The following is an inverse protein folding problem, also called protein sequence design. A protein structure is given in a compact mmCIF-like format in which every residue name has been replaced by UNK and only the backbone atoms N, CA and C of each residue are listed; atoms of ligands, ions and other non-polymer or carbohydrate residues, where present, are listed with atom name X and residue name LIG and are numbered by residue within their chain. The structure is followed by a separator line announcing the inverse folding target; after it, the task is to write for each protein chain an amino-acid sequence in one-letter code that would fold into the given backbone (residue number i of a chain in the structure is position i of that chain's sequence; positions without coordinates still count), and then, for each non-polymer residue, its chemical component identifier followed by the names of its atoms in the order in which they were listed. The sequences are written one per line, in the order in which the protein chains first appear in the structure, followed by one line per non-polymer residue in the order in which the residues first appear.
data_IF_307023699431
#
_entry.id   IF_307023699431
#
_cell.length_a   1.000
_cell.length_b   1.000
_cell.length_c   1.000
_cell.angle_alpha   90.00
_cell.angle_beta   90.00
_cell.angle_gamma   90.00
#
_symmetry.space_group_name_H-M   'P 1'
#
loop_
_entity.id
_entity.type
_entity.pdbx_description
1 polymer ?
#
# COMPACT_ATOMS: atom_id res chain seq x y z
N UNK A 1 19.70 1.56 5.22
CA UNK A 1 18.80 0.77 5.14
C UNK A 1 17.12 1.68 5.37
N UNK A 2 16.46 1.30 4.05
CA UNK A 2 14.99 1.95 4.50
C UNK A 2 14.58 1.60 5.48
N UNK A 3 13.72 2.57 6.13
CA UNK A 3 12.44 2.43 6.95
C UNK A 3 11.27 1.54 6.68
N UNK A 4 10.74 0.49 7.21
CA UNK A 4 9.54 -0.39 6.77
C UNK A 4 8.82 0.92 6.18
N UNK A 5 8.15 1.45 6.90
CA UNK A 5 7.50 3.08 6.76
C UNK A 5 8.01 4.07 5.29
N UNK A 6 9.26 3.96 4.80
CA UNK A 6 9.65 4.51 3.39
C UNK A 6 9.44 3.41 2.43
N UNK A 7 9.18 2.29 2.70
CA UNK A 7 8.55 1.42 1.41
C UNK A 7 7.58 1.28 1.42
N UNK A 8 6.73 1.19 2.83
CA UNK A 8 5.29 1.60 2.50
C UNK A 8 4.99 2.83 1.68
N UNK A 9 5.21 4.26 1.95
CA UNK A 9 5.58 5.36 1.16
C UNK A 9 5.57 5.30 -0.42
N UNK A 10 7.01 4.65 -0.23
CA UNK A 10 7.14 4.51 -1.73
C UNK A 10 6.30 3.68 -3.15
N UNK A 11 5.75 2.67 -2.30
CA UNK A 11 4.54 2.15 -3.11
C UNK A 11 3.14 2.82 -3.51
N UNK A 12 2.64 3.75 -1.93
CA UNK A 12 1.66 4.55 -2.02
C UNK A 12 1.63 5.24 -3.10
N UNK A 13 2.45 6.11 -3.14
CA UNK A 13 2.90 7.17 -3.80
C UNK A 13 2.91 7.08 -5.33
N UNK A 14 3.49 5.72 -5.85
CA UNK A 14 3.43 4.83 -7.06
C UNK A 14 2.03 4.62 -7.71
N UNK A 15 1.74 3.98 -6.25
CA UNK A 15 -0.02 3.50 -6.54
C UNK A 15 -1.41 4.83 -6.67
N UNK A 16 -0.54 5.83 -6.27
CA UNK A 16 -1.37 7.36 -6.28
C UNK A 16 -1.15 7.71 -7.57
N UNK A 17 -0.25 7.83 -8.25
CA UNK A 17 0.26 8.15 -9.43
C UNK A 17 0.03 7.51 -10.49
N UNK A 18 -0.20 6.16 -10.37
CA UNK A 18 -0.67 5.36 -11.22
C UNK A 18 -2.21 5.54 -11.51
N UNK A 19 -2.68 5.72 -10.16
CA UNK A 19 -4.54 6.23 -10.27
C UNK A 19 -4.73 7.53 -11.32
N UNK A 20 -3.82 8.55 -11.16
CA UNK A 20 -3.51 9.86 -11.41
C UNK A 20 -3.96 9.84 -13.32
N UNK A 21 -2.82 8.64 -13.95
CA UNK A 21 -2.31 8.38 -15.02
C UNK A 21 -3.17 6.97 -15.47
N UNK A 22 -4.58 7.17 -14.67
CA UNK A 22 -5.38 6.06 -15.69
C UNK A 22 -5.03 4.87 -15.66
N UNK A 23 -3.91 3.96 -15.19
CA UNK A 23 -3.79 2.96 -14.90
C UNK A 23 -3.72 1.60 -13.83
N UNK A 24 -5.10 1.76 -13.55
CA UNK A 24 -5.64 1.11 -12.52
C UNK A 24 -4.95 -0.86 -12.27
N UNK A 25 -4.48 -1.11 -13.58
CA UNK A 25 -4.26 -2.87 -13.10
C UNK A 25 -2.71 -2.41 -12.50
N UNK A 26 -1.88 -1.63 -12.39
CA UNK A 26 -0.58 -0.56 -12.45
C UNK A 26 -0.89 -0.81 -10.70
N UNK A 27 -1.95 0.35 -10.57
CA UNK A 27 -2.38 0.94 -9.02
C UNK A 27 -2.47 -0.05 -8.11
N UNK A 28 -3.52 -1.68 -8.82
CA UNK A 28 -3.71 -2.68 -7.83
C UNK A 28 -2.67 -3.31 -7.61
N UNK A 29 -1.49 -3.78 -8.49
CA UNK A 29 -0.07 -4.48 -8.40
C UNK A 29 0.39 -3.67 -7.53
N UNK A 30 0.47 -2.40 -6.98
CA UNK A 30 0.80 -1.54 -6.09
C UNK A 30 0.82 -1.68 -4.82
N UNK A 31 -0.63 -0.99 -4.95
CA UNK A 31 -1.55 -1.46 -3.85
C UNK A 31 -1.38 -2.51 -3.03
N UNK A 32 -1.15 -3.75 -3.65
CA UNK A 32 -1.47 -5.57 -2.90
C UNK A 32 0.57 -5.19 -2.48
N UNK A 33 1.04 -4.57 -2.88
CA UNK A 33 2.75 -4.59 -1.99
C UNK A 33 2.67 -3.40 -0.87
N UNK A 34 1.88 -2.18 -1.23
CA UNK A 34 2.11 -1.39 0.22
C UNK A 34 0.76 -2.26 1.13
N UNK A 35 -0.31 -3.18 0.81
CA UNK A 35 -1.32 -3.26 1.77
C UNK A 35 -0.21 -4.60 2.35
N UNK A 36 0.62 -5.18 2.08
CA UNK A 36 1.46 -6.32 2.35
C UNK A 36 2.67 -4.97 3.69
N UNK A 37 3.29 -5.01 3.11
CA UNK A 37 4.05 -3.41 3.86
C UNK A 37 3.81 -3.24 4.83
N UNK A 38 2.31 -2.38 4.79
CA UNK A 38 1.11 -1.57 6.07
C UNK A 38 0.62 -2.90 6.80
N UNK A 39 1.03 -4.25 6.77
CA UNK A 39 0.27 -5.14 7.42
C UNK A 39 1.61 -5.67 8.67
N UNK A 40 2.61 -5.64 8.25
CA UNK A 40 4.10 -5.94 8.30
C UNK A 40 4.50 -4.56 9.19
N UNK A 41 3.95 -3.95 9.30
CA UNK A 41 4.75 -2.82 10.11
C UNK A 41 3.30 -2.60 11.23
N UNK A 42 2.37 -2.98 11.43
CA UNK A 42 0.73 -3.26 12.29
C UNK A 42 0.24 -2.29 11.80
N UNK A 43 -0.06 -1.25 10.53
CA UNK A 43 -0.74 -0.91 9.84
C UNK A 43 -2.26 -1.25 9.55
N UNK A 44 -2.89 -2.13 10.23
CA UNK A 44 -4.18 -2.65 9.94
C UNK A 44 -4.83 -2.11 9.00
N UNK A 45 -5.19 -1.14 9.49
CA UNK A 45 -6.83 -0.27 8.64
C UNK A 45 -5.65 0.22 7.43
N UNK A 46 -4.88 0.64 7.50
CA UNK A 46 -4.08 1.04 5.68
C UNK A 46 -3.77 0.44 5.15
N UNK A 47 -3.55 -1.62 5.38
CA UNK A 47 -3.14 -2.99 4.90
C UNK A 47 -5.07 -2.91 4.02
N UNK A 48 -5.79 -2.79 5.15
CA UNK A 48 -7.51 -3.42 4.55
C UNK A 48 -8.11 -2.06 4.08
N UNK A 49 -7.76 -0.50 4.10
CA UNK A 49 -8.24 0.31 3.18
C UNK A 49 -7.36 0.23 1.54
N UNK A 50 -6.17 -0.47 1.80
CA UNK A 50 -5.43 -1.06 -0.02
C UNK A 50 -6.19 -1.94 -0.59
N UNK A 51 -6.77 -2.85 0.30
CA UNK A 51 -7.70 -3.95 0.06
C UNK A 51 -8.50 -3.55 -0.54
N UNK A 52 -9.36 -2.73 0.22
CA UNK A 52 -10.48 -2.18 -0.07
C UNK A 52 -10.42 -1.89 -1.71
N UNK A 53 -9.88 -0.70 -1.72
CA UNK A 53 -9.65 0.24 -2.91
C UNK A 53 -9.50 -0.82 -4.05
N UNK A 54 -8.37 -1.91 -3.96
CA UNK A 54 -8.69 -2.77 -4.72
C UNK A 54 -9.74 -3.82 -5.62
N UNK A 55 -10.41 -3.89 -4.32
CA UNK A 55 -11.67 -5.13 -4.24
C UNK A 55 -13.24 -3.70 -4.74
N UNK A 56 -12.90 -2.49 -4.78
CA UNK A 56 -13.91 -1.93 -5.36
C UNK A 56 -13.72 -0.99 -6.80
N UNK A 57 -12.60 -1.70 -7.55
CA UNK A 57 -12.03 -1.18 -9.05
C UNK A 57 -12.47 -2.80 -9.19
N UNK A 58 -11.98 -3.83 -8.58
CA UNK A 58 -11.92 -5.42 -9.04
C UNK A 58 -12.54 -6.34 -8.19
N UNK A 59 -13.38 -6.26 -8.14
CA UNK A 59 -14.38 -7.20 -7.11
C UNK A 59 -13.65 -9.04 -7.15
N UNK A 60 -13.17 -9.28 -8.44
CA UNK A 60 -13.04 -10.64 -8.98
C UNK A 60 -11.16 -10.63 -8.75
N UNK A 61 -11.00 -9.63 -8.02
CA UNK A 61 -9.12 -9.76 -7.57
C UNK A 61 -8.58 -11.21 -6.83
N UNK A 62 -7.64 -11.29 -7.09
CA UNK A 62 -7.53 -13.20 -6.07
C UNK A 62 -6.95 -12.27 -4.48
N UNK A 63 -6.61 -11.02 -4.26
CA UNK A 63 -6.56 -10.31 -2.78
C UNK A 63 -7.94 -10.49 -2.01
N UNK A 64 -9.00 -11.15 -2.83
CA UNK A 64 -10.38 -10.99 -2.27
C UNK A 64 -10.93 -12.22 -1.02
N UNK A 65 -9.53 -13.10 -1.30
CA UNK A 65 -9.82 -14.31 -0.81
C UNK A 65 -9.44 -14.50 0.65
N UNK A 66 -8.65 -13.30 0.98
CA UNK A 66 -7.44 -13.01 2.60
C UNK A 66 -8.59 -12.20 2.98
N UNK A 67 -9.42 -12.12 3.99
CA UNK A 67 -10.24 -10.83 4.60
C UNK A 67 -9.10 -10.09 5.36
N UNK A 68 -7.98 -10.98 6.39
CA UNK A 68 -6.96 -10.13 6.45
C UNK A 68 -5.16 -10.40 6.09
N UNK A 69 -5.13 -9.49 5.64
CA UNK A 69 -3.56 -8.90 5.12
C UNK A 69 -2.74 -9.73 5.98
N UNK A 70 -2.51 -9.63 7.72
CA UNK A 70 -1.52 -10.28 8.49
C UNK A 70 -2.00 -11.67 8.56
N UNK A 71 -2.83 -11.94 8.48
CA UNK A 71 -2.46 -13.69 8.67
C UNK A 71 -2.44 -13.84 6.95
N UNK A 72 -2.43 -13.48 5.95
CA UNK A 72 -2.18 -13.82 4.73
C UNK A 72 -0.59 -13.97 4.49
N UNK A 73 0.02 -13.54 5.21
CA UNK A 73 1.14 -13.25 5.27
C UNK A 73 1.76 -13.89 5.44
N UNK A 74 1.28 -15.40 6.22
CA UNK A 74 1.84 -16.78 6.26
C UNK A 74 1.10 -17.69 5.23
N UNK A 75 0.04 -17.33 4.59
CA UNK A 75 -0.20 -18.10 3.71
C UNK A 75 0.86 -18.01 2.21
N UNK A 76 1.19 -19.29 2.22
CA UNK A 76 1.57 -19.62 0.64
C UNK A 76 1.59 -19.26 -0.19
N UNK A 77 0.02 -19.05 -0.75
CA UNK A 77 -0.48 -18.74 -2.07
C UNK A 77 -0.35 -17.19 -2.22
N UNK A 78 -0.51 -16.79 -1.28
CA UNK A 78 -0.45 -15.16 -0.96
C UNK A 78 1.10 -14.33 -1.44
N UNK A 79 1.97 -15.22 -0.42
CA UNK A 79 2.87 -15.04 -0.65
C UNK A 79 3.77 -15.51 -1.83
N UNK A 80 3.47 -16.38 -2.96
CA UNK A 80 3.58 -16.72 -4.27
C UNK A 80 3.07 -15.35 -5.18
N UNK A 81 1.75 -15.09 -4.81
CA UNK A 81 1.19 -13.97 -5.75
C UNK A 81 1.96 -12.45 -5.58
N UNK A 82 2.49 -12.19 -4.08
CA UNK A 82 2.88 -10.96 -3.47
C UNK A 82 4.32 -11.48 -4.09
N UNK A 83 4.79 -12.68 -4.17
CA UNK A 83 6.85 -12.17 -5.14
C UNK A 83 6.76 -12.45 -6.18
N UNK A 84 5.20 -12.62 -7.20
CA UNK A 84 5.49 -12.36 -8.41
C UNK A 84 5.37 -11.01 -9.36
N UNK A 85 4.18 -10.56 -8.07
CA UNK A 85 4.38 -8.78 -8.01
C UNK A 85 5.94 -7.84 -7.65
N UNK A 86 6.18 -8.56 -6.40
CA UNK A 86 7.40 -7.79 -6.44
C UNK A 86 8.84 -8.15 -7.39
N UNK A 87 8.29 -9.29 -8.00
CA UNK A 87 9.33 -9.48 -9.05
C UNK A 87 9.19 -8.63 -10.54
N UNK A 88 7.90 -7.50 -10.66
CA UNK A 88 7.88 -7.16 -11.82
C UNK A 88 8.14 -5.72 -11.13
N UNK A 89 7.88 -5.30 -9.65
CA UNK A 89 8.30 -3.78 -9.02
C UNK A 89 9.18 -3.42 -7.69
N UNK A 90 10.52 -4.06 -8.24
CA UNK A 90 11.24 -4.58 -7.03
C UNK A 90 11.40 -2.96 -6.79
N UNK A 91 12.39 -3.22 -5.35
CA UNK A 91 12.40 -1.34 -4.63
C UNK A 91 12.98 -0.78 -5.61
N UNK A 92 14.42 -1.32 -5.62
CA UNK A 92 14.74 -0.44 -6.90
C UNK A 92 14.43 0.42 -8.31
N UNK A 93 13.61 -0.49 -8.57
CA UNK A 93 12.72 -0.06 -9.85
C UNK A 93 11.65 0.88 -9.71
N UNK A 94 10.99 0.57 -8.19
CA UNK A 94 10.07 1.63 -7.47
C UNK A 94 10.64 2.81 -7.31
N UNK A 95 11.67 2.87 -6.45
CA UNK A 95 12.39 4.11 -5.95
C UNK A 95 12.45 5.03 -7.97
N UNK A 96 13.64 4.22 -8.53
CA UNK A 96 13.49 5.06 -10.21
C UNK A 96 12.26 5.69 -10.47
N UNK A 97 11.50 4.87 -10.81
CA UNK A 97 10.13 5.17 -11.00
C UNK A 97 9.19 6.32 -10.36
N UNK A 98 9.54 6.52 -9.05
CA UNK A 98 9.32 7.42 -8.26
C UNK A 98 9.98 8.81 -8.51
N UNK A 99 11.27 8.55 -8.64
CA UNK A 99 12.21 9.86 -8.83
C UNK A 99 12.11 10.12 -10.41
N UNK A 100 11.64 9.62 -11.35
CA UNK A 100 11.21 10.21 -12.81
C UNK A 100 10.02 10.58 -12.77
N UNK A 101 8.90 10.35 -11.40
CA UNK A 101 8.09 11.35 -11.27
C UNK A 101 8.06 12.72 -10.61
N UNK A 102 9.56 13.04 -10.57
CA UNK A 102 9.72 14.64 -9.55
C UNK A 102 9.43 14.11 -8.31
N UNK A 103 8.80 13.01 -7.93
CA UNK A 103 8.56 12.88 -6.24
C UNK A 103 9.80 12.38 -5.15
N UNK A 104 10.08 13.83 -4.80
CA UNK A 104 10.91 13.71 -3.53
C UNK A 104 10.20 12.98 -2.28
N UNK A 105 10.65 11.83 -1.55
CA UNK A 105 10.07 11.54 -0.43
C UNK A 105 10.69 12.16 0.72
N UNK A 106 11.95 12.73 0.78
CA UNK A 106 13.00 13.25 1.96
C UNK A 106 12.52 12.73 3.39
N UNK A 107 12.16 13.89 3.70
CA UNK A 107 11.45 14.35 5.21
C UNK A 107 9.75 14.08 5.24
N UNK A 108 9.25 13.89 4.08
CA UNK A 108 7.59 13.90 4.20
C UNK A 108 6.85 13.74 5.12
N UNK A 109 7.46 12.43 5.90
CA UNK A 109 6.91 11.82 6.73
C UNK A 109 6.92 12.37 8.30
N UNK A 110 7.83 13.54 8.20
CA UNK A 110 8.24 14.04 9.40
C UNK A 110 7.29 15.26 8.95
N UNK A 111 6.28 15.38 8.13
CA UNK A 111 5.42 16.34 8.18
C UNK A 111 3.98 15.88 8.81
N UNK A 112 4.23 14.33 9.36
CA UNK A 112 2.62 13.88 9.82
C UNK A 112 3.02 13.33 11.44
N UNK A 113 1.85 13.66 11.96
CA UNK A 113 1.88 13.13 14.05
C UNK A 113 2.37 11.51 13.95
N UNK A 114 1.95 10.45 12.99
CA UNK A 114 2.57 8.97 12.60
C UNK A 114 2.37 8.84 11.64
N UNK A 115 2.40 7.58 11.54
CA UNK A 115 2.92 6.34 10.35
C UNK A 115 1.61 5.94 9.42
N UNK A 116 0.73 6.19 10.51
CA UNK A 116 -0.74 6.07 9.83
C UNK A 116 -1.39 6.77 9.23
N UNK A 117 -1.06 8.03 9.74
CA UNK A 117 -1.60 9.74 9.61
C UNK A 117 -0.78 10.20 7.83
N UNK A 118 0.53 9.65 7.57
CA UNK A 118 1.07 9.72 6.85
C UNK A 118 0.85 8.21 5.60
N UNK A 119 -0.04 7.72 5.82
CA UNK A 119 0.11 6.82 4.69
C UNK A 119 -1.65 6.97 4.50
N UNK A 120 -2.39 7.47 5.25
CA UNK A 120 -3.91 8.20 5.08
C UNK A 120 -3.72 8.46 3.94
N UNK A 121 -3.23 9.88 4.56
CA UNK A 121 -2.83 11.52 3.19
C UNK A 121 -2.10 10.63 2.31
N UNK A 122 -1.15 9.43 1.78
CA UNK A 122 -1.15 8.87 0.02
C UNK A 122 -2.08 8.51 -0.21
N UNK A 123 -2.82 7.51 0.68
CA UNK A 123 -4.18 7.23 -0.20
C UNK A 123 -5.58 7.92 -0.15
N UNK A 124 -5.10 9.09 0.06
CA UNK A 124 -6.51 10.21 -0.48
C UNK A 124 -7.18 10.20 0.41
N UNK A 125 -7.28 9.71 2.14
CA UNK A 125 -7.98 9.11 3.20
C UNK A 125 -7.91 10.03 4.43
N UNK A 126 -8.36 9.64 5.44
CA UNK A 126 -7.77 10.11 6.56
C UNK A 126 -7.84 9.15 7.60
N UNK A 127 -7.40 9.50 8.52
CA UNK A 127 -7.60 8.17 10.06
C UNK A 127 -8.51 7.97 10.47
N UNK A 128 -9.28 9.06 10.81
CA UNK A 128 -11.05 9.48 11.44
C UNK A 128 -11.55 8.37 10.01
N UNK A 129 -11.50 8.74 8.62
CA UNK A 129 -11.95 7.76 7.92
C UNK A 129 -11.68 6.47 8.38
N UNK A 130 -10.71 5.57 8.26
CA UNK A 130 -9.95 4.39 7.97
C UNK A 130 -10.66 3.87 9.45
N UNK A 131 -10.66 4.60 10.94
CA UNK A 131 -11.24 4.75 12.22
C UNK A 131 -12.81 4.00 11.32
N UNK A 132 -13.40 5.24 10.97
CA UNK A 132 -14.87 4.77 10.71
C UNK A 132 -15.55 3.47 9.97
N UNK A 133 -14.65 3.03 9.27
CA UNK A 133 -14.41 1.79 8.14
C UNK A 133 -14.14 1.23 8.76
N UNK A 134 -12.83 0.56 9.40
CA UNK A 134 -12.10 -0.46 10.28
C UNK A 134 -11.94 -0.35 11.56
N UNK A 135 -12.75 0.39 12.23
CA UNK A 135 -13.07 0.34 13.56
C UNK A 135 -11.77 0.90 14.14
N UNK A 136 -11.50 0.96 15.96
CA UNK A 136 -11.16 1.61 16.50
C UNK A 136 -9.67 0.86 16.17
N UNK A 137 -8.15 1.28 16.81
CA UNK A 137 -7.09 0.65 16.26
C UNK A 137 -7.07 -0.44 17.09
N UNK A 138 -6.25 -2.01 16.90
CA UNK A 138 -5.59 -3.17 18.11
C UNK A 138 -5.41 -2.48 18.55
#
# INVERSE_FOLDING_TARGET
MSQPIDILGLYLHLAQASEKRQRPHVRDRLLVVAAASAARIKLFRVSKYCRHKILQHNPRHVIGRWENLADALDDADFLSVLKSIQRRYPQEKAERLLANLGIERGRERDAYYDDEEYAAALLGTTPDELERLFGPRP
#
